data_IF_892242830676
#
_entry.id   IF_892242830676
#
_cell.length_a   1.000
_cell.length_b   1.000
_cell.length_c   1.000
_cell.angle_alpha   90.00
_cell.angle_beta   90.00
_cell.angle_gamma   90.00
#
_symmetry.space_group_name_H-M   'P 1'
#
loop_
_entity.id
_entity.type
_entity.pdbx_description
1 polymer ?
#
# COMPACT_ATOMS: atom_id res chain seq x y z
N UNK A 1 -4.00 -3.49 -4.06
CA UNK A 1 -3.77 -1.96 -3.84
C UNK A 1 -2.72 -2.11 -2.10
N UNK A 2 -1.77 -1.34 -2.21
CA UNK A 2 -1.29 -1.42 -1.12
C UNK A 2 -0.85 -0.28 -0.84
N UNK A 3 -0.82 0.55 0.56
CA UNK A 3 -0.18 2.05 0.80
C UNK A 3 1.00 2.09 1.84
N UNK A 4 2.05 2.91 2.11
CA UNK A 4 2.91 3.22 2.73
C UNK A 4 2.12 3.87 3.83
N UNK A 5 2.32 3.07 5.10
CA UNK A 5 1.76 3.55 6.46
C UNK A 5 1.77 5.64 6.59
N UNK A 6 2.86 5.76 6.52
CA UNK A 6 2.81 6.96 6.04
C UNK A 6 2.02 8.10 5.60
N UNK A 7 1.55 7.71 4.45
CA UNK A 7 0.96 7.81 3.12
C UNK A 7 -0.99 7.84 4.28
N UNK A 8 -1.36 7.08 4.70
CA UNK A 8 -2.30 6.34 5.12
C UNK A 8 -2.10 7.72 6.68
N UNK A 9 -1.46 7.68 7.46
CA UNK A 9 -1.26 8.88 8.21
C UNK A 9 -1.79 9.85 7.67
N UNK A 10 -1.02 10.63 7.11
CA UNK A 10 -0.85 12.00 6.21
C UNK A 10 -2.54 12.05 5.53
N UNK A 11 -3.19 11.47 5.25
CA UNK A 11 -4.71 11.22 4.53
C UNK A 11 -5.49 11.72 6.04
N UNK A 12 -5.12 10.88 7.20
CA UNK A 12 -5.91 10.85 8.62
C UNK A 12 -5.85 12.68 8.67
N UNK A 13 -4.41 13.00 8.76
CA UNK A 13 -4.35 14.38 9.12
C UNK A 13 -4.86 15.58 8.52
N UNK A 14 -5.02 15.04 7.05
CA UNK A 14 -5.50 15.94 6.27
C UNK A 14 -6.82 16.04 5.85
N UNK A 15 -7.75 15.10 6.42
CA UNK A 15 -8.88 15.14 6.85
C UNK A 15 -9.76 15.54 7.94
N UNK A 16 -8.13 15.51 9.30
CA UNK A 16 -8.69 16.35 10.73
C UNK A 16 -8.72 17.71 9.95
N UNK A 17 -7.93 18.27 9.53
CA UNK A 17 -7.26 19.69 9.27
C UNK A 17 -8.18 19.97 8.63
N UNK A 18 -8.63 19.59 7.42
CA UNK A 18 -9.51 20.29 5.97
C UNK A 18 -11.25 19.70 6.58
N UNK A 19 -11.46 19.37 7.41
CA UNK A 19 -12.70 18.40 7.85
C UNK A 19 -13.76 18.52 6.78
N UNK A 20 -13.49 17.83 6.00
CA UNK A 20 -14.48 17.53 5.08
C UNK A 20 -16.52 17.28 4.79
N UNK A 21 -17.13 18.29 4.30
CA UNK A 21 -18.29 17.47 4.27
C UNK A 21 -18.83 15.94 4.26
N UNK A 22 -17.92 15.23 3.64
CA UNK A 22 -17.47 13.48 3.09
C UNK A 22 -17.98 12.96 4.08
N UNK A 23 -19.45 12.68 4.53
CA UNK A 23 -19.21 10.87 5.41
C UNK A 23 -18.60 10.07 5.40
N UNK A 24 -18.03 9.71 4.40
CA UNK A 24 -17.24 8.77 3.44
C UNK A 24 -16.48 8.65 2.66
N UNK A 25 -14.92 8.54 2.92
CA UNK A 25 -14.15 8.48 2.17
C UNK A 25 -13.30 7.62 1.86
N UNK A 26 -12.71 7.16 0.67
CA UNK A 26 -11.96 5.96 0.25
C UNK A 26 -10.69 6.56 0.61
N UNK A 27 -9.45 6.25 1.11
CA UNK A 27 -8.18 6.40 0.56
C UNK A 27 -7.30 5.20 0.16
N UNK A 28 -7.23 5.86 -0.80
CA UNK A 28 -5.83 4.46 -1.66
C UNK A 28 -5.11 5.32 -2.47
N UNK A 29 -4.22 3.97 -3.34
CA UNK A 29 -2.87 4.83 -4.26
C UNK A 29 -3.44 5.47 -5.63
N UNK A 30 -4.29 4.72 -5.93
CA UNK A 30 -5.04 4.42 -7.21
C UNK A 30 -4.19 3.54 -8.29
N UNK A 31 -3.49 2.70 -7.47
CA UNK A 31 -2.04 2.08 -8.08
C UNK A 31 -2.34 0.51 -7.50
N UNK A 32 -2.85 -0.51 -8.40
CA UNK A 32 -3.22 -1.71 -7.83
C UNK A 32 -1.65 -2.41 -8.51
N UNK A 33 -1.11 -3.69 -7.69
CA UNK A 33 -0.12 -4.91 -8.51
C UNK A 33 -1.13 -6.13 -8.18
N UNK A 34 -0.82 -7.22 -8.62
CA UNK A 34 -1.04 -8.41 -8.66
C UNK A 34 0.19 -9.08 -7.40
N UNK A 35 -0.74 -10.05 -6.78
CA UNK A 35 -0.14 -10.64 -5.31
C UNK A 35 1.34 -11.68 -6.33
N UNK A 36 0.99 -12.15 -7.56
CA UNK A 36 2.90 -12.66 -8.37
C UNK A 36 3.56 -11.53 -8.30
N UNK A 37 2.96 -10.34 -8.53
CA UNK A 37 4.20 -9.38 -8.85
C UNK A 37 5.00 -8.78 -7.47
N UNK A 38 3.64 -8.77 -6.18
CA UNK A 38 3.87 -7.95 -5.30
C UNK A 38 4.55 -8.99 -4.47
N UNK A 39 4.79 -10.25 -4.68
CA UNK A 39 5.71 -11.11 -3.99
C UNK A 39 7.29 -11.16 -4.47
N UNK A 40 6.78 -11.02 -5.60
CA UNK A 40 8.91 -10.32 -6.47
C UNK A 40 9.33 -9.40 -6.37
N UNK A 41 8.43 -8.18 -6.14
CA UNK A 41 8.86 -7.12 -5.62
C UNK A 41 9.35 -7.03 -4.22
N UNK A 42 8.49 -8.09 -3.22
CA UNK A 42 9.34 -7.94 -2.11
C UNK A 42 10.72 -8.89 -1.90
N UNK A 43 10.76 -9.67 -2.77
CA UNK A 43 11.67 -10.57 -3.00
C UNK A 43 13.22 -9.89 -3.04
N UNK A 44 12.94 -8.85 -4.03
CA UNK A 44 13.77 -7.92 -4.89
C UNK A 44 14.69 -6.80 -3.48
N UNK A 45 13.47 -6.10 -2.32
CA UNK A 45 13.78 -4.85 -1.85
C UNK A 45 14.57 -5.84 -0.56
N UNK A 46 14.14 -7.34 -0.04
CA UNK A 46 14.73 -7.83 0.85
C UNK A 46 15.81 -8.44 0.35
N UNK A 47 16.28 -8.61 -0.59
CA UNK A 47 17.68 -9.00 -0.97
C UNK A 47 17.49 -11.15 -0.93
N UNK A 48 16.02 -11.46 -1.27
CA UNK A 48 15.76 -13.06 -0.96
C UNK A 48 16.24 -14.07 -2.13
N UNK A 49 16.85 -14.65 -1.62
CA UNK A 49 18.10 -15.26 -3.13
C UNK A 49 17.08 -16.46 -3.09
N UNK A 50 16.23 -17.20 -2.87
CA UNK A 50 15.19 -18.01 -2.92
C UNK A 50 14.70 -17.86 -3.70
N UNK A 51 13.88 -19.05 -3.76
CA UNK A 51 12.59 -19.54 -4.81
C UNK A 51 10.95 -19.31 -4.23
N UNK A 52 10.58 -18.60 -5.57
CA UNK A 52 9.09 -18.18 -4.93
C UNK A 52 8.17 -19.04 -5.20
N UNK A 53 7.20 -19.97 -4.04
CA UNK A 53 6.14 -20.91 -4.93
C UNK A 53 5.06 -20.45 -4.52
N UNK A 54 4.12 -20.96 -5.07
CA UNK A 54 2.58 -20.60 -5.28
C UNK A 54 1.66 -21.74 -4.94
N UNK A 55 0.99 -21.86 -3.98
CA UNK A 55 0.62 -23.19 -3.46
C UNK A 55 -0.87 -23.08 -4.43
N UNK A 56 -1.05 -24.11 -5.25
CA UNK A 56 -2.15 -24.33 -6.38
C UNK A 56 -3.31 -24.78 -5.32
N UNK A 57 -2.76 -25.12 -4.41
CA UNK A 57 -4.38 -26.03 -3.85
C UNK A 57 -5.12 -25.31 -3.17
N UNK A 58 -5.17 -24.26 -2.65
CA UNK A 58 -6.01 -23.10 -2.02
C UNK A 58 -6.60 -21.79 -3.23
N UNK A 59 -7.99 -21.56 -2.60
CA UNK A 59 -8.49 -20.49 -3.88
C UNK A 59 -8.14 -19.53 -3.75
N UNK A 60 -8.01 -18.52 -4.83
CA UNK A 60 -7.80 -17.50 -4.72
C UNK A 60 -8.86 -16.40 -3.58
N UNK A 61 -7.70 -15.66 -3.74
CA UNK A 61 -8.97 -14.58 -2.95
C UNK A 61 -10.01 -13.22 -3.89
N UNK A 62 -10.14 -12.17 -3.64
CA UNK A 62 -10.71 -11.15 -4.63
C UNK A 62 -10.34 -11.07 -5.95
N UNK A 63 -10.45 -10.81 -6.90
CA UNK A 63 -10.11 -10.97 -7.80
C UNK A 63 -9.36 -9.22 -8.41
N UNK A 64 -9.67 -8.64 -7.76
CA UNK A 64 -9.26 -7.03 -7.47
C UNK A 64 -9.83 -6.26 -6.29
N UNK A 65 -8.68 -5.73 -5.73
CA UNK A 65 -9.37 -4.92 -4.54
C UNK A 65 -9.23 -3.70 -4.83
N UNK A 66 -9.05 -2.56 -5.57
CA UNK A 66 -8.92 -1.35 -5.73
C UNK A 66 -9.79 -0.17 -5.77
N UNK A 67 -9.40 0.52 -4.47
CA UNK A 67 -10.36 1.71 -3.98
C UNK A 67 -10.54 2.99 -4.90
N UNK A 68 -11.66 3.21 -4.89
CA UNK A 68 -11.85 4.72 -5.74
C UNK A 68 -11.95 5.74 -4.86
N UNK A 69 -10.44 6.76 -4.75
CA UNK A 69 -10.09 7.79 -3.84
C UNK A 69 -9.84 9.27 -4.94
N UNK A 70 -11.22 8.89 -5.78
CA UNK A 70 -11.61 10.52 -6.41
C UNK A 70 -11.69 11.60 -5.67
N UNK A 71 -12.71 11.45 -4.71
CA UNK A 71 -13.17 12.53 -3.61
C UNK A 71 -12.37 12.99 -2.51
N UNK A 72 -11.21 12.01 -2.35
CA UNK A 72 -10.05 12.79 -1.69
C UNK A 72 -8.78 13.26 -2.22
N UNK A 73 -8.73 13.04 -3.62
CA UNK A 73 -7.83 13.47 -4.27
C UNK A 73 -8.52 14.72 -5.59
N UNK A 74 -9.78 14.73 -5.04
CA UNK A 74 -10.54 16.36 -5.74
C UNK A 74 -9.99 16.67 -4.39
N UNK A 75 -10.27 16.97 -3.20
CA UNK A 75 -10.04 17.40 -2.01
C UNK A 75 -9.11 17.85 -1.86
N UNK A 76 -7.68 17.57 -2.57
CA UNK A 76 -6.44 17.88 -2.15
C UNK A 76 -5.16 16.96 -1.95
N UNK A 77 -5.73 15.87 -1.55
CA UNK A 77 -4.50 14.90 -0.98
C UNK A 77 -4.43 13.88 -2.21
N UNK A 78 -2.99 13.25 -1.93
CA UNK A 78 -2.72 12.02 -2.51
C UNK A 78 -1.71 11.49 -1.79
N UNK A 79 -1.19 10.25 -2.27
CA UNK A 79 -0.01 9.32 -1.86
C UNK A 79 1.30 9.97 -2.26
N UNK A 80 2.41 10.05 -1.61
CA UNK A 80 3.62 10.88 -2.41
C UNK A 80 4.46 9.49 -2.31
N UNK A 81 4.73 8.15 -1.68
CA UNK A 81 5.21 7.15 -1.58
C UNK A 81 5.34 6.16 -2.47
N UNK A 82 5.68 6.09 -3.27
CA UNK A 82 5.37 4.43 -4.16
C UNK A 82 5.75 3.03 -3.50
N UNK A 83 4.93 2.17 -4.07
CA UNK A 83 5.04 0.93 -3.06
C UNK A 83 6.29 0.46 -3.15
N UNK A 84 7.34 0.53 -4.42
CA UNK A 84 8.79 0.40 -3.96
C UNK A 84 9.78 0.71 -2.80
N UNK A 85 9.12 2.56 -2.78
CA UNK A 85 10.31 3.10 -1.70
C UNK A 85 9.67 2.66 0.05
N UNK A 86 7.82 2.62 -0.24
CA UNK A 86 7.32 2.37 0.46
C UNK A 86 7.83 0.54 1.38
N UNK A 87 7.46 -0.07 0.64
CA UNK A 87 8.77 -1.63 1.14
C UNK A 87 9.84 -1.53 1.52
N UNK A 88 10.81 -1.00 0.83
CA UNK A 88 12.34 -0.90 1.48
C UNK A 88 12.20 0.22 2.85
N UNK A 89 11.46 1.65 3.03
CA UNK A 89 11.15 2.01 4.29
C UNK A 89 10.77 0.82 5.53
N UNK A 90 9.90 0.19 5.17
CA UNK A 90 8.76 -0.62 6.10
C UNK A 90 10.07 -1.86 6.50
N UNK A 91 10.65 -2.52 4.73
CA UNK A 91 11.75 -3.07 5.25
C UNK A 91 12.68 -3.11 6.35
N UNK A 92 13.60 -1.38 6.07
CA UNK A 92 14.46 -0.92 7.11
C UNK A 92 14.10 -0.74 8.46
N UNK A 93 12.82 -0.19 8.36
CA UNK A 93 11.96 -0.14 9.85
C UNK A 93 12.14 -2.00 10.33
N UNK A 94 11.75 -2.44 10.32
CA UNK A 94 11.59 -3.78 10.32
C UNK A 94 13.04 -4.50 10.60
N UNK A 95 13.92 -4.03 10.10
CA UNK A 95 15.46 -4.57 10.43
C UNK A 95 16.24 -3.85 11.81
N UNK A 96 15.42 -2.54 12.50
CA UNK A 96 15.91 -1.64 12.83
C UNK A 96 15.19 -1.94 14.46
N UNK A 97 13.65 -2.78 14.44
CA UNK A 97 13.21 -2.31 15.11
C UNK A 97 12.89 -3.75 15.56
N UNK A 98 13.34 -5.06 14.76
CA UNK A 98 12.68 -6.61 15.27
C UNK A 98 14.05 -7.10 15.70
N UNK A 99 14.58 -6.98 16.32
CA UNK A 99 16.09 -7.88 17.28
C UNK A 99 15.67 -9.05 17.95
#
# INVERSE_FOLDING_TARGET
>A
EFMYVQDFASAIRFIIENNPNSQLLNIGTGEEISIYDLAYKIKSVVNFEGEILFNTNYPDGNPRKLLDSSKINELGWKSEVSLTDGLAKTYKWFLENNN
#
